data_IF_027979455973
#
_entry.id   IF_027979455973
#
_cell.length_a   1.000
_cell.length_b   1.000
_cell.length_c   1.000
_cell.angle_alpha   90.00
_cell.angle_beta   90.00
_cell.angle_gamma   90.00
#
_symmetry.space_group_name_H-M   'P 1'
#
loop_
_entity.id
_entity.type
_entity.pdbx_description
1 polymer ?
#
# COMPACT_ATOMS: atom_id res chain seq x y z
N UNK A 1 -12.80 9.55 -22.94
CA UNK A 1 -13.46 7.87 -22.06
C UNK A 1 -12.46 8.42 -21.31
N UNK A 2 -13.08 7.96 -19.99
CA UNK A 2 -12.49 7.79 -18.63
C UNK A 2 -12.23 6.77 -18.66
N UNK A 3 -10.40 6.31 -18.22
CA UNK A 3 -9.63 4.85 -17.74
C UNK A 3 -10.83 4.74 -16.70
N UNK A 4 -11.10 3.38 -16.86
CA UNK A 4 -11.11 2.91 -15.33
C UNK A 4 -10.23 2.31 -14.92
N UNK A 5 -10.10 2.27 -13.35
CA UNK A 5 -9.23 2.14 -12.83
C UNK A 5 -9.02 1.09 -11.60
N UNK A 6 -8.37 -0.02 -11.23
CA UNK A 6 -8.58 -0.79 -10.32
C UNK A 6 -8.90 -0.27 -9.27
N UNK A 7 -9.23 -1.12 -8.06
CA UNK A 7 -8.83 -0.71 -6.24
C UNK A 7 -7.90 -0.98 -6.21
N UNK A 8 -6.96 0.03 -5.32
CA UNK A 8 -5.68 -0.29 -4.96
C UNK A 8 -4.74 0.10 -5.93
N UNK A 9 -4.70 0.38 -7.02
CA UNK A 9 -4.00 1.31 -7.96
C UNK A 9 -3.10 2.05 -7.65
N UNK A 10 -1.65 2.36 -7.30
CA UNK A 10 -0.55 3.77 -6.84
C UNK A 10 -2.07 5.35 -7.61
N UNK A 11 -1.75 5.95 -6.69
CA UNK A 11 -1.59 7.36 -7.68
C UNK A 11 -0.91 8.04 -8.84
N UNK A 12 0.41 7.45 -8.56
CA UNK A 12 1.32 7.16 -9.78
C UNK A 12 0.53 6.56 -10.88
N UNK A 13 0.30 5.35 -11.15
CA UNK A 13 -0.53 4.58 -12.25
C UNK A 13 -2.06 5.20 -12.41
N UNK A 14 -2.19 6.35 -11.94
CA UNK A 14 -3.53 6.46 -11.90
C UNK A 14 -4.10 7.36 -13.00
N UNK A 15 -2.46 8.73 -12.50
CA UNK A 15 -2.27 9.47 -13.50
C UNK A 15 -1.96 9.56 -14.46
N UNK A 16 -0.91 8.41 -14.57
CA UNK A 16 -0.11 7.88 -15.70
C UNK A 16 -0.93 7.44 -16.65
N UNK A 17 -2.09 6.20 -16.36
CA UNK A 17 -3.05 6.46 -17.55
C UNK A 17 -3.54 7.27 -17.71
N UNK A 18 -3.97 8.50 -16.70
CA UNK A 18 -5.27 9.57 -17.27
C UNK A 18 -4.42 10.89 -18.41
N UNK A 19 -3.04 10.98 -18.11
CA UNK A 19 -1.91 11.06 -19.31
C UNK A 19 -2.13 10.79 -20.43
N UNK A 20 -1.81 9.35 -20.09
CA UNK A 20 -2.19 8.41 -21.97
C UNK A 20 -3.66 8.28 -22.56
N UNK A 21 -4.47 8.99 -21.47
CA UNK A 21 -5.52 9.47 -22.28
C UNK A 21 -5.77 10.86 -23.32
N UNK A 22 -4.28 11.12 -22.82
CA UNK A 22 -4.71 12.95 -23.03
C UNK A 22 -5.37 13.90 -22.51
N UNK A 23 -5.77 13.05 -20.66
CA UNK A 23 -7.04 14.15 -20.06
C UNK A 23 -6.21 15.01 -18.86
N UNK A 24 -4.88 14.39 -18.99
CA UNK A 24 -3.94 15.00 -17.95
C UNK A 24 -2.45 15.70 -18.89
N UNK A 25 -2.21 17.06 -18.81
CA UNK A 25 -0.60 17.66 -18.94
C UNK A 25 -0.12 17.28 -17.92
N UNK A 26 0.63 15.93 -17.86
CA UNK A 26 1.54 16.20 -16.93
C UNK A 26 2.98 17.34 -16.79
N UNK A 27 2.97 17.71 -17.82
CA UNK A 27 4.43 18.68 -17.93
C UNK A 27 4.13 20.29 -18.03
N UNK A 28 2.90 20.43 -18.52
CA UNK A 28 2.34 21.68 -18.04
C UNK A 28 2.02 21.76 -16.72
N UNK A 29 1.74 20.76 -15.96
CA UNK A 29 1.56 20.88 -14.23
C UNK A 29 3.27 21.24 -13.71
N UNK A 30 4.40 20.73 -13.98
CA UNK A 30 5.68 20.98 -13.59
C UNK A 30 5.78 22.36 -13.45
N UNK A 31 5.57 23.19 -14.91
CA UNK A 31 5.99 24.40 -14.96
C UNK A 31 5.30 25.99 -14.41
N UNK A 32 4.32 25.27 -13.79
CA UNK A 32 3.33 26.55 -12.68
C UNK A 32 4.10 26.83 -11.57
N UNK A 33 5.20 26.60 -11.47
CA UNK A 33 6.06 26.90 -10.01
C UNK A 33 5.51 26.14 -8.77
N UNK A 34 4.36 25.44 -8.84
CA UNK A 34 4.76 24.53 -7.47
C UNK A 34 5.88 22.91 -7.42
N UNK A 35 6.63 23.57 -6.77
CA UNK A 35 7.86 22.33 -6.61
C UNK A 35 7.59 20.98 -6.41
N UNK A 36 6.11 20.35 -6.05
CA UNK A 36 5.96 19.37 -6.51
C UNK A 36 5.50 18.76 -7.44
N UNK A 37 6.35 17.81 -7.97
CA UNK A 37 5.54 17.64 -9.65
C UNK A 37 4.41 16.71 -9.14
N UNK A 38 2.91 16.81 -9.92
CA UNK A 38 2.22 15.95 -9.91
C UNK A 38 2.77 14.45 -9.59
N UNK A 39 3.58 13.70 -10.15
CA UNK A 39 4.42 12.55 -9.63
C UNK A 39 5.09 12.26 -8.97
N UNK A 40 5.49 13.54 -8.00
CA UNK A 40 6.12 13.78 -7.31
C UNK A 40 5.50 13.02 -5.86
N UNK A 41 6.42 12.04 -4.86
CA UNK A 41 5.70 10.71 -3.99
C UNK A 41 4.87 11.31 -2.99
N UNK A 42 4.40 12.23 -2.94
CA UNK A 42 3.23 12.82 -1.75
C UNK A 42 2.18 12.41 -1.64
N UNK A 43 1.47 11.53 -3.30
CA UNK A 43 0.31 11.11 -3.01
C UNK A 43 0.38 9.46 -2.56
N UNK A 44 1.41 8.90 -1.71
CA UNK A 44 1.17 7.64 -1.36
C UNK A 44 0.74 7.46 0.36
N UNK A 45 0.37 8.69 0.71
CA UNK A 45 0.00 8.98 2.02
C UNK A 45 -1.56 9.28 1.98
N UNK A 46 -2.28 9.71 0.68
CA UNK A 46 -3.50 10.18 0.15
C UNK A 46 -3.15 11.76 0.06
N UNK A 47 -2.19 12.20 0.17
CA UNK A 47 -1.99 13.85 0.67
C UNK A 47 -2.49 14.40 -0.73
N UNK A 48 -3.28 16.02 -0.65
CA UNK A 48 -3.65 16.31 -2.27
C UNK A 48 -4.71 15.79 -2.47
N UNK A 49 -5.61 14.90 -2.25
CA UNK A 49 -6.59 14.00 -2.23
C UNK A 49 -7.43 15.14 -3.35
N UNK A 50 -7.95 16.35 -2.66
CA UNK A 50 -8.96 17.29 -3.40
C UNK A 50 -8.59 17.59 -3.95
N UNK A 51 -7.61 18.21 -3.87
CA UNK A 51 -6.71 18.89 -5.58
C UNK A 51 -6.56 17.82 -6.41
N UNK A 52 -5.91 16.68 -6.38
CA UNK A 52 -6.34 15.97 -7.45
C UNK A 52 -7.44 15.38 -8.14
N UNK A 53 -8.82 15.11 -7.19
CA UNK A 53 -9.96 15.19 -7.10
C UNK A 53 -10.47 16.34 -8.46
N UNK A 54 -10.12 17.97 -7.96
CA UNK A 54 -10.71 18.95 -8.68
C UNK A 54 -10.07 18.96 -9.58
N UNK A 55 -8.58 19.19 -9.58
CA UNK A 55 -7.72 19.31 -10.85
C UNK A 55 -7.24 18.69 -11.71
N UNK A 56 -6.80 17.52 -11.56
CA UNK A 56 -6.58 16.38 -12.22
C UNK A 56 -7.24 15.10 -12.90
N UNK A 57 -8.71 15.31 -11.83
CA UNK A 57 -9.37 14.08 -12.68
C UNK A 57 -10.63 14.61 -12.37
N UNK A 58 -10.79 16.02 -12.41
CA UNK A 58 -12.17 16.80 -12.75
C UNK A 58 -13.51 16.67 -12.00
N UNK A 59 -13.10 15.81 -10.89
CA UNK A 59 -14.24 15.35 -10.13
C UNK A 59 -14.70 13.66 -10.39
N UNK A 60 -13.68 13.16 -11.39
CA UNK A 60 -14.26 11.78 -11.64
C UNK A 60 -13.80 10.92 -10.74
N UNK A 61 -12.65 11.09 -10.14
CA UNK A 61 -11.73 10.41 -9.14
C UNK A 61 -12.89 11.31 -7.88
N UNK A 62 -13.45 10.74 -6.84
CA UNK A 62 -13.62 11.40 -5.11
C UNK A 62 -12.53 11.28 -4.28
N UNK A 63 -12.24 12.44 -3.94
CA UNK A 63 -11.11 12.40 -2.82
C UNK A 63 -11.51 11.16 -1.75
N UNK A 64 -12.21 10.81 -0.80
CA UNK A 64 -12.49 9.74 -0.42
C UNK A 64 -11.74 8.31 -1.14
N UNK A 65 -11.95 8.12 -2.35
CA UNK A 65 -11.59 7.26 -2.93
C UNK A 65 -10.14 7.52 -3.35
N UNK A 66 -9.20 8.15 -3.68
CA UNK A 66 -8.12 8.47 -3.44
C UNK A 66 -7.80 8.13 -2.38
N UNK A 67 -8.13 8.86 -0.85
CA UNK A 67 -7.51 8.20 0.03
C UNK A 67 -7.74 6.71 0.51
N UNK A 68 -8.97 5.90 0.20
CA UNK A 68 -9.15 4.91 0.87
C UNK A 68 -8.53 3.64 -0.04
N UNK A 69 -8.46 3.94 -1.82
CA UNK A 69 -8.43 3.07 -2.25
C UNK A 69 -7.00 3.27 -3.51
N UNK A 70 -6.68 4.46 -3.01
CA UNK A 70 -5.47 4.71 -4.03
C UNK A 70 -4.02 5.05 -3.25
N UNK A 71 -4.65 5.30 -1.68
CA UNK A 71 -3.27 5.56 -0.72
C UNK A 71 -2.89 4.27 -0.03
N UNK A 72 -1.69 4.72 1.05
CA UNK A 72 -1.66 3.50 1.89
C UNK A 72 -2.27 4.05 3.48
N UNK A 73 -3.04 5.14 3.22
CA UNK A 73 -3.83 5.64 4.58
C UNK A 73 -4.33 4.61 5.22
N UNK A 74 -5.33 3.88 4.77
CA UNK A 74 -6.41 2.30 5.63
C UNK A 74 -5.12 1.62 6.30
N UNK A 75 -4.16 1.68 5.63
CA UNK A 75 -3.17 0.45 5.84
C UNK A 75 -2.59 1.09 7.13
N UNK A 76 -2.50 2.18 7.48
CA UNK A 76 -1.57 2.97 8.51
C UNK A 76 -2.76 3.40 9.62
N UNK A 77 -3.66 3.78 9.19
CA UNK A 77 -5.03 4.19 9.81
C UNK A 77 -4.83 2.85 10.59
N UNK A 78 -5.47 1.79 10.40
CA UNK A 78 -5.49 0.71 11.14
C UNK A 78 -4.73 0.41 12.20
N UNK A 79 -3.30 0.83 12.26
CA UNK A 79 -2.44 0.58 12.92
C UNK A 79 -2.49 1.82 14.31
N UNK A 80 -3.27 2.80 13.95
CA UNK A 80 -3.89 3.94 14.79
C UNK A 80 -5.14 3.73 15.81
N UNK A 81 -5.00 4.41 16.78
CA UNK A 81 -6.77 4.82 17.94
C UNK A 81 -7.24 5.20 16.56
N UNK A 82 -8.61 4.55 16.85
CA UNK A 82 -9.76 4.66 16.13
C UNK A 82 -10.11 6.46 15.62
N UNK A 83 -9.83 7.22 16.81
CA UNK A 83 -10.14 8.77 17.10
C UNK A 83 -8.54 9.60 15.85
N UNK A 84 -7.48 8.53 15.93
CA UNK A 84 -6.03 9.11 15.30
C UNK A 84 -6.75 9.09 13.69
N UNK A 85 -7.00 8.05 12.85
CA UNK A 85 -7.02 7.22 12.04
C UNK A 85 -8.34 8.49 11.66
N UNK A 86 -9.42 7.93 12.16
CA UNK A 86 -10.64 9.17 11.74
C UNK A 86 -9.75 10.94 11.17
N UNK A 87 -9.09 11.34 12.61
CA UNK A 87 -8.71 12.61 12.45
C UNK A 87 -8.01 13.09 11.45
N UNK A 88 -6.80 11.77 11.09
CA UNK A 88 -6.14 11.83 10.15
C UNK A 88 -6.68 11.83 8.93
N UNK A 89 -7.54 10.87 8.64
CA UNK A 89 -8.31 10.97 7.34
C UNK A 89 -9.18 11.84 7.06
N UNK A 90 -9.81 12.75 7.86
CA UNK A 90 -10.56 14.25 7.78
C UNK A 90 -9.40 15.20 7.48
N UNK A 91 -8.44 14.84 8.28
CA UNK A 91 -7.19 16.42 7.74
C UNK A 91 -6.49 15.80 6.25
N UNK A 92 -6.76 14.60 5.38
CA UNK A 92 -6.28 14.78 4.33
C UNK A 92 -7.54 14.66 2.97
N UNK A 93 -8.67 14.90 3.84
CA UNK A 93 -10.41 15.78 2.72
C UNK A 93 -10.36 16.79 2.63
N UNK A 94 -9.51 17.31 4.01
CA UNK A 94 -10.02 19.25 3.97
C UNK A 94 -8.87 19.94 3.14
N UNK A 95 -9.27 21.30 2.76
CA UNK A 95 -8.74 21.99 1.79
C UNK A 95 -7.15 22.29 2.57
N UNK A 96 -7.14 22.24 4.01
CA UNK A 96 -6.34 22.71 4.77
C UNK A 96 -4.79 21.93 4.72
N UNK A 97 -3.86 22.13 3.55
CA UNK A 97 -2.47 21.55 3.09
C UNK A 97 -1.62 22.23 4.24
N UNK A 98 -1.70 21.62 5.44
CA UNK A 98 -0.70 21.73 6.16
C UNK A 98 0.79 20.67 6.42
N UNK A 99 1.44 20.67 7.24
CA UNK A 99 2.13 19.29 7.05
C UNK A 99 1.72 18.71 7.70
N UNK A 100 1.70 17.90 7.74
CA UNK A 100 0.82 16.40 8.14
C UNK A 100 1.98 15.24 8.92
N UNK A 101 1.84 15.92 10.55
CA UNK A 101 3.29 15.43 10.78
C UNK A 101 2.88 13.87 11.66
N UNK A 102 2.00 13.31 11.18
CA UNK A 102 1.75 11.47 10.55
C UNK A 102 2.50 10.87 9.42
N UNK A 103 2.21 11.57 8.55
CA UNK A 103 3.19 11.21 7.17
C UNK A 103 4.22 11.46 6.95
N UNK A 104 5.04 12.66 7.88
CA UNK A 104 6.10 13.06 8.20
C UNK A 104 6.63 11.89 8.54
N UNK A 105 5.56 11.34 10.02
CA UNK A 105 6.38 10.56 11.04
C UNK A 105 6.81 8.93 10.14
N UNK A 106 5.54 8.81 9.38
CA UNK A 106 5.76 7.46 8.62
C UNK A 106 6.98 7.72 7.25
N UNK A 107 7.04 8.59 6.77
CA UNK A 107 8.28 8.71 5.79
C UNK A 107 9.59 8.75 6.31
N UNK A 108 9.77 9.15 7.75
CA UNK A 108 11.41 9.25 8.54
C UNK A 108 11.58 8.12 8.86
N UNK A 109 10.69 7.17 8.80
CA UNK A 109 10.90 5.24 8.63
C UNK A 109 10.92 4.79 7.93
N UNK A 110 10.61 5.44 6.43
CA UNK A 110 10.92 4.19 5.38
C UNK A 110 9.93 3.25 5.69
N UNK A 111 8.86 3.12 5.86
CA UNK A 111 7.88 2.48 5.73
C UNK A 111 6.57 2.31 4.54
N UNK A 112 6.97 3.41 3.57
CA UNK A 112 6.09 3.76 2.32
C UNK A 112 5.97 2.68 1.79
N UNK A 113 7.24 3.06 0.49
CA UNK A 113 7.31 1.83 -0.28
C UNK A 113 8.24 1.06 -0.33
N UNK A 114 8.63 -0.07 -1.10
CA UNK A 114 9.85 -0.26 -1.65
C UNK A 114 10.89 0.49 -2.43
N UNK A 115 11.98 0.26 -2.79
CA UNK A 115 12.85 1.05 -3.07
C UNK A 115 13.40 1.24 -4.80
N UNK A 116 12.28 -0.18 -5.37
CA UNK A 116 11.61 -0.03 -6.84
C UNK A 116 10.61 -0.76 -6.70
N UNK A 117 9.67 -0.27 -8.02
CA UNK A 117 8.39 -0.81 -8.67
C UNK A 117 8.28 -2.47 -8.53
N UNK A 118 7.30 -3.00 -8.10
CA UNK A 118 7.30 -4.52 -8.31
C UNK A 118 5.68 -4.34 -8.76
N UNK A 119 5.67 -5.68 -9.53
CA UNK A 119 4.50 -5.80 -10.40
C UNK A 119 4.52 -7.48 -10.16
N UNK A 120 2.89 -8.30 -10.28
CA UNK A 120 2.55 -9.15 -10.56
C UNK A 120 2.19 -9.79 -12.09
N UNK A 121 2.58 -10.80 -12.70
CA UNK A 121 2.11 -10.96 -13.68
C UNK A 121 0.77 -11.41 -14.15
N UNK A 122 0.20 -11.37 -13.13
CA UNK A 122 -0.90 -12.23 -12.89
C UNK A 122 -2.20 -10.81 -13.03
N UNK A 123 -1.86 -9.92 -12.07
CA UNK A 123 -2.14 -8.86 -11.76
C UNK A 123 -1.90 -7.71 -13.05
N UNK A 124 -1.20 -8.05 -13.54
CA UNK A 124 -0.70 -7.02 -15.25
C UNK A 124 -1.99 -7.82 -16.52
N UNK A 125 -1.88 -8.70 -16.11
CA UNK A 125 -2.65 -9.72 -17.21
C UNK A 125 -3.89 -9.59 -16.99
N UNK A 126 -4.36 -9.90 -15.46
CA UNK A 126 -5.97 -9.41 -15.35
C UNK A 126 -6.32 -7.90 -15.75
N UNK A 127 -5.60 -6.96 -15.37
CA UNK A 127 -5.32 -5.32 -15.82
C UNK A 127 -5.79 -4.98 -17.10
N UNK A 128 -5.18 -5.47 -18.06
CA UNK A 128 -4.91 -4.95 -19.60
C UNK A 128 -6.07 -5.59 -19.93
N UNK A 129 -6.50 -7.03 -19.27
CA UNK A 129 -8.02 -7.53 -20.02
C UNK A 129 -9.30 -6.52 -19.40
N UNK A 130 -9.08 -6.00 -18.56
CA UNK A 130 -10.06 -5.41 -17.56
C UNK A 130 -10.02 -3.92 -17.89
N UNK A 131 -9.25 -3.41 -17.86
CA UNK A 131 -9.03 -1.63 -17.53
C UNK A 131 -8.14 -1.38 -19.08
N UNK A 132 -7.66 -2.38 -19.91
CA UNK A 132 -7.18 -1.76 -21.15
C UNK A 132 -4.98 -1.60 -20.95
N UNK A 133 -4.78 -1.23 -19.58
CA UNK A 133 -3.83 -1.40 -19.41
C UNK A 133 -3.52 -1.67 -17.90
N UNK A 134 -2.18 -2.07 -17.57
CA UNK A 134 -2.04 -2.53 -16.19
C UNK A 134 -1.74 -1.38 -15.24
N UNK A 135 -1.65 -1.75 -14.00
CA UNK A 135 -1.54 -0.89 -12.54
C UNK A 135 -0.56 -1.09 -11.57
N UNK A 136 0.14 -0.19 -11.49
CA UNK A 136 0.82 -0.49 -10.35
C UNK A 136 -0.01 -0.87 -9.43
N UNK A 137 0.23 -1.69 -8.61
CA UNK A 137 -0.62 -2.04 -7.30
C UNK A 137 0.00 -1.65 -5.87
N UNK A 138 -0.50 -0.61 -4.58
CA UNK A 138 -0.46 -0.56 -3.57
C UNK A 138 0.51 -1.48 -2.88
N UNK A 139 0.00 -2.88 -2.55
CA UNK A 139 0.36 -3.90 -2.22
C UNK A 139 1.45 -4.71 -2.46
N UNK A 140 1.91 -4.16 -3.85
CA UNK A 140 2.97 -4.65 -4.17
C UNK A 140 4.22 -3.92 -3.97
N UNK A 141 3.69 -2.49 -3.28
CA UNK A 141 5.05 -1.80 -3.17
C UNK A 141 5.46 -1.59 -1.48
N UNK A 142 4.75 -2.51 -0.96
CA UNK A 142 4.97 -2.88 0.55
C UNK A 142 6.85 -3.73 0.78
N UNK A 143 7.55 -2.22 1.31
CA UNK A 143 9.03 -3.25 1.67
C UNK A 143 9.08 -4.69 2.11
N UNK A 144 8.00 -5.24 3.08
CA UNK A 144 7.96 -7.02 3.14
C UNK A 144 7.75 -7.74 1.93
N UNK A 145 6.91 -7.04 1.18
CA UNK A 145 5.84 -8.30 0.02
C UNK A 145 6.89 -8.20 -1.04
N UNK A 146 7.32 -9.51 -1.41
CA UNK A 146 7.94 -10.17 -2.22
C UNK A 146 6.73 -11.24 -2.87
N UNK A 147 6.17 -11.54 -2.84
CA UNK A 147 5.00 -12.07 -3.32
C UNK A 147 3.41 -11.28 -3.75
N UNK A 148 2.52 -11.32 -4.67
CA UNK A 148 1.29 -10.52 -4.45
C UNK A 148 0.56 -11.30 -3.35
N UNK A 149 0.28 -10.75 -2.55
CA UNK A 149 -1.10 -11.49 -1.81
C UNK A 149 -2.39 -11.72 -2.25
N UNK A 150 -3.06 -11.64 -3.20
CA UNK A 150 -3.82 -11.78 -3.75
C UNK A 150 -4.00 -13.06 -4.75
N UNK A 151 -2.76 -13.16 -5.35
CA UNK A 151 -1.96 -14.36 -6.85
C UNK A 151 -1.13 -15.41 -6.06
N UNK A 152 -0.43 -15.24 -5.05
CA UNK A 152 0.29 -16.09 -4.57
C UNK A 152 1.85 -15.66 -5.53
N UNK A 153 1.63 -15.33 -6.48
CA UNK A 153 2.85 -15.30 -8.07
C UNK A 153 4.27 -14.12 -7.09
N UNK A 154 5.37 -14.78 -7.23
CA UNK A 154 6.46 -13.67 -7.04
C UNK A 154 6.21 -12.19 -7.91
N UNK A 155 6.86 -11.11 -7.04
CA UNK A 155 6.83 -9.92 -7.47
C UNK A 155 8.09 -9.45 -8.24
N UNK A 156 7.78 -9.15 -9.29
CA UNK A 156 9.16 -8.87 -10.24
C UNK A 156 9.45 -6.91 -10.33
N UNK A 157 10.57 -6.87 -9.89
CA UNK A 157 11.43 -5.51 -10.26
C UNK A 157 12.52 -5.43 -11.02
N UNK A 158 13.08 -6.15 -12.00
CA UNK A 158 13.70 -6.10 -13.11
C UNK A 158 13.00 -6.41 -14.45
N UNK A 159 13.64 -6.09 -15.58
CA UNK A 159 13.63 -6.99 -16.43
C UNK A 159 14.31 -7.75 -17.01
N UNK A 160 13.59 -9.14 -17.48
CA UNK A 160 14.64 -10.33 -17.50
C UNK A 160 15.96 -10.48 -18.57
N UNK A 161 15.91 -9.30 -19.54
CA UNK A 161 17.19 -9.40 -20.45
C UNK A 161 17.66 -8.42 -20.22
N UNK A 162 18.09 -7.27 -19.65
CA UNK A 162 19.06 -6.19 -19.18
C UNK A 162 18.55 -6.13 -17.96
N UNK A 163 18.22 -6.31 -17.01
CA UNK A 163 18.47 -6.17 -15.46
C UNK A 163 17.99 -5.34 -15.33
N UNK A 164 17.65 -4.13 -16.04
CA UNK A 164 17.31 -3.02 -15.07
C UNK A 164 16.02 -2.80 -14.48
N UNK A 165 16.32 -2.23 -13.19
CA UNK A 165 15.32 -2.15 -12.24
C UNK A 165 13.93 -1.55 -13.16
N UNK A 166 12.37 -1.95 -12.47
CA UNK A 166 11.03 -1.52 -13.01
C UNK A 166 11.72 -0.09 -12.46
N UNK A 167 11.61 1.14 -13.23
CA UNK A 167 11.94 2.71 -12.77
C UNK A 167 11.20 3.40 -11.92
N UNK A 168 11.03 3.61 -11.20
CA UNK A 168 10.18 5.10 -10.75
C UNK A 168 11.58 6.23 -10.63
N UNK A 169 11.64 7.13 -11.47
CA UNK A 169 12.03 8.26 -11.73
C UNK A 169 11.04 9.39 -12.21
N UNK A 170 10.27 10.31 -11.72
CA UNK A 170 9.41 11.23 -12.23
C UNK A 170 8.77 11.35 -13.70
N UNK A 171 9.10 9.87 -14.21
CA UNK A 171 8.28 9.57 -15.39
C UNK A 171 6.85 8.84 -15.62
N UNK A 172 5.77 9.15 -16.21
CA UNK A 172 4.26 8.72 -16.09
C UNK A 172 4.67 7.12 -16.90
N UNK A 173 4.45 6.28 -16.04
CA UNK A 173 4.62 4.35 -15.99
C UNK A 173 3.93 3.71 -15.56
N UNK A 174 2.93 2.77 -16.45
CA UNK A 174 2.35 1.93 -16.18
C UNK A 174 3.28 0.66 -16.16
N UNK A 175 2.34 -0.45 -15.15
CA UNK A 175 2.64 -1.80 -15.21
C UNK A 175 3.00 -2.70 -15.89
N UNK A 176 2.61 -2.55 -17.33
CA UNK A 176 2.77 -3.38 -18.52
C UNK A 176 3.38 -2.29 -19.28
N UNK A 177 4.37 -1.53 -19.20
CA UNK A 177 4.78 -0.66 -20.08
C UNK A 177 6.36 -1.63 -20.00
N UNK A 178 7.16 -1.84 -21.56
CA UNK A 178 8.53 -2.48 -21.61
C UNK A 178 9.28 -1.84 -20.56
N UNK A 179 10.37 -2.12 -20.71
CA UNK A 179 11.63 -1.85 -20.21
C UNK A 179 12.07 -0.72 -21.00
N UNK A 180 12.78 0.48 -19.96
CA UNK A 180 12.66 1.68 -20.61
C UNK A 180 13.91 1.78 -20.98
N UNK A 181 14.93 1.03 -20.91
CA UNK A 181 15.87 0.77 -21.41
C UNK A 181 16.29 -0.58 -22.42
N UNK A 182 15.79 -1.56 -22.45
CA UNK A 182 15.76 -2.26 -23.89
C UNK A 182 14.34 -3.05 -24.75
N UNK A 183 13.44 -1.62 -24.01
CA UNK A 183 12.28 -2.23 -24.85
C UNK A 183 11.63 -4.04 -24.73
N UNK A 184 12.58 -4.98 -23.92
CA UNK A 184 11.61 -5.92 -23.41
C UNK A 184 10.58 -6.12 -22.48
N UNK A 185 9.60 -6.94 -22.82
CA UNK A 185 8.37 -6.69 -21.98
C UNK A 185 8.41 -8.32 -20.89
N UNK A 186 9.87 -9.06 -21.07
CA UNK A 186 9.71 -10.06 -20.15
C UNK A 186 10.28 -9.82 -18.97
N UNK A 187 9.88 -10.51 -18.07
CA UNK A 187 10.30 -10.27 -16.46
C UNK A 187 10.49 -11.21 -16.11
N UNK A 188 11.88 -10.80 -15.16
CA UNK A 188 12.62 -11.20 -14.19
C UNK A 188 11.75 -12.09 -13.03
N UNK A 189 11.78 -13.40 -12.93
CA UNK A 189 11.08 -14.36 -11.89
C UNK A 189 12.26 -14.80 -10.97
N UNK A 190 12.55 -14.03 -9.77
CA UNK A 190 13.37 -14.87 -8.97
C UNK A 190 12.76 -15.83 -8.03
N UNK A 191 13.23 -16.53 -7.13
CA UNK A 191 12.67 -17.84 -6.50
C UNK A 191 13.46 -17.06 -5.01
N UNK A 192 11.92 -16.92 -4.35
CA UNK A 192 12.46 -16.48 -3.31
C UNK A 192 12.38 -17.60 -2.39
N UNK A 193 12.83 -17.83 -0.68
CA UNK A 193 12.35 -18.33 0.16
C UNK A 193 11.40 -17.93 1.03
N UNK A 194 10.30 -18.60 1.73
CA UNK A 194 9.40 -17.73 2.07
C UNK A 194 9.24 -18.14 3.57
N UNK A 195 9.83 -17.30 4.86
CA UNK A 195 9.52 -18.27 6.09
C UNK A 195 8.19 -18.37 6.86
N UNK A 196 7.86 -19.30 7.44
CA UNK A 196 6.63 -19.95 8.05
C UNK A 196 5.79 -18.37 8.13
N UNK A 197 6.24 -17.15 8.87
CA UNK A 197 5.46 -15.98 9.31
C UNK A 197 5.35 -15.20 8.05
N UNK A 198 5.87 -15.50 6.80
CA UNK A 198 5.81 -13.96 5.74
C UNK A 198 4.78 -14.27 5.40
N UNK A 199 3.62 -14.87 4.73
CA UNK A 199 2.23 -15.32 4.40
C UNK A 199 0.82 -14.74 5.29
N UNK A 200 1.22 -15.11 6.70
CA UNK A 200 -0.11 -14.55 7.16
C UNK A 200 0.68 -13.06 7.67
N UNK A 201 1.68 -12.78 7.60
CA UNK A 201 1.92 -10.92 7.91
C UNK A 201 1.65 -10.76 6.44
N UNK A 202 1.61 -11.18 4.76
CA UNK A 202 1.06 -10.69 4.15
C UNK A 202 -0.79 -9.88 3.99
N UNK A 203 -0.93 -11.40 4.27
CA UNK A 203 -2.75 -11.48 4.48
C UNK A 203 -2.92 -10.41 5.79
N UNK A 204 -2.73 -10.11 6.83
CA UNK A 204 -3.07 -9.48 8.05
C UNK A 204 -2.68 -7.49 7.19
N UNK A 205 -1.12 -7.99 6.71
CA UNK A 205 -1.75 -5.99 5.63
C UNK A 205 -2.40 -5.84 4.86
N UNK A 206 -3.00 -6.51 4.46
CA UNK A 206 -3.68 -6.78 2.59
C UNK A 206 -5.05 -6.38 3.60
N UNK A 207 -5.49 -7.04 4.72
CA UNK A 207 -6.73 -7.38 5.32
C UNK A 207 -6.83 -5.91 6.36
N UNK A 208 -5.37 -5.00 6.73
CA UNK A 208 -5.52 -3.79 7.34
C UNK A 208 -5.64 -2.58 5.95
N UNK A 209 -5.06 -3.00 4.72
CA UNK A 209 -5.48 -1.73 3.89
C UNK A 209 -7.09 -2.09 3.07
N UNK A 210 -7.85 -3.40 3.48
CA UNK A 210 -8.97 -3.27 3.61
C UNK A 210 -9.93 -3.10 4.62
N UNK A 211 -9.50 -2.00 5.48
CA UNK A 211 -10.50 -1.77 6.84
C UNK A 211 -10.39 -3.51 7.42
N UNK A 212 -10.28 -4.32 7.51
CA UNK A 212 -10.93 -5.83 8.01
C UNK A 212 -9.99 -6.46 8.52
N UNK A 213 -9.17 -5.65 9.35
CA UNK A 213 -8.54 -6.03 10.14
C UNK A 213 -8.57 -5.56 11.65
N UNK A 214 -9.25 -5.99 12.87
CA UNK A 214 -9.82 -5.35 13.48
C UNK A 214 -9.14 -5.72 14.70
N UNK A 215 -7.97 -6.48 14.94
CA UNK A 215 -6.67 -7.66 15.40
C UNK A 215 -5.59 -6.09 15.40
N UNK A 216 -5.74 -5.84 14.52
CA UNK A 216 -4.39 -4.34 14.37
C UNK A 216 -4.68 -3.06 15.31
N UNK A 217 -5.78 -2.78 15.31
CA UNK A 217 -6.16 -1.76 15.94
C UNK A 217 -6.21 -1.80 17.51
N UNK A 218 -6.00 -3.42 18.38
CA UNK A 218 -5.65 -3.65 19.33
C UNK A 218 -4.26 -3.00 20.31
N UNK A 219 -3.50 -2.85 18.39
CA UNK A 219 -2.00 -2.33 19.23
C UNK A 219 -1.25 -1.28 19.23
N UNK A 220 -2.34 -0.56 19.20
CA UNK A 220 -1.73 1.46 19.84
C UNK A 220 -1.33 1.36 21.25
N UNK A 221 -1.91 -0.13 22.02
CA UNK A 221 -1.15 -0.53 23.86
C UNK A 221 0.28 -0.81 23.05
N UNK A 222 0.99 -0.14 23.46
CA UNK A 222 2.65 -0.72 23.37
C UNK A 222 3.03 -1.99 23.69
N UNK A 223 3.11 -2.15 22.73
CA UNK A 223 2.96 -3.69 22.61
C UNK A 223 4.54 -4.33 23.22
N UNK A 224 4.87 -5.70 24.29
CA UNK A 224 5.75 -5.36 25.46
C UNK A 224 6.70 -5.63 24.31
N UNK A 225 6.83 -6.31 23.14
CA UNK A 225 8.34 -6.31 22.37
C UNK A 225 9.15 -5.13 22.17
N UNK A 226 8.03 -4.11 22.14
CA UNK A 226 8.44 -2.25 21.66
C UNK A 226 9.22 -1.73 22.26
N UNK A 227 8.26 -2.31 24.41
CA UNK A 227 8.77 -1.43 25.05
C UNK A 227 9.92 -1.79 25.66
N UNK A 228 10.29 -3.56 25.52
CA UNK A 228 11.70 -3.80 25.95
C UNK A 228 12.68 -3.98 24.67
N UNK A 229 13.45 -2.82 25.44
CA UNK A 229 14.94 -2.48 24.47
C UNK A 229 15.81 -3.96 24.23
N UNK A 230 16.36 -4.14 23.24
CA UNK A 230 17.54 -5.36 23.34
C UNK A 230 18.12 -5.66 24.43
N UNK A 231 18.97 -4.27 24.95
CA UNK A 231 19.91 -4.76 25.74
C UNK A 231 19.32 -4.36 26.76
N UNK A 232 17.96 -4.25 27.40
CA UNK A 232 17.13 -4.12 28.77
C UNK A 232 16.54 -5.52 28.88
N UNK A 233 16.17 -6.28 28.07
CA UNK A 233 15.71 -7.34 28.28
C UNK A 233 16.21 -8.68 29.01
N UNK A 234 17.44 -8.33 29.48
CA UNK A 234 18.30 -9.31 30.30
C UNK A 234 18.33 -8.54 31.47
N UNK A 235 16.83 -8.08 31.77
CA UNK A 235 16.75 -8.02 33.25
C UNK A 235 15.17 -8.01 33.83
N UNK A 236 14.97 -9.00 34.74
CA UNK A 236 14.10 -9.83 34.91
C UNK A 236 12.47 -9.84 35.07
N UNK A 237 12.40 -8.35 34.72
CA UNK A 237 10.47 -7.61 35.06
C UNK A 237 10.33 -7.69 33.72
N UNK A 238 10.95 -8.49 31.98
CA UNK A 238 10.31 -8.14 30.61
C UNK A 238 9.04 -9.73 30.79
N UNK A 239 8.32 -9.23 30.77
CA UNK A 239 6.80 -10.25 30.42
C UNK A 239 7.29 -11.82 29.63
N UNK A 240 7.03 -12.86 29.98
CA UNK A 240 7.49 -14.08 29.65
C UNK A 240 6.93 -14.19 28.18
N UNK A 241 5.65 -13.36 28.46
CA UNK A 241 4.93 -13.65 26.89
C UNK A 241 5.52 -13.07 25.70
N UNK A 242 6.09 -11.61 26.11
CA UNK A 242 7.47 -10.70 25.28
C UNK A 242 8.56 -11.70 24.41
N UNK A 243 8.81 -11.95 25.90
CA UNK A 243 10.23 -13.39 24.77
C UNK A 243 9.82 -14.11 24.21
N UNK A 244 8.56 -15.19 24.29
CA UNK A 244 7.85 -16.32 23.82
C UNK A 244 7.54 -15.57 22.35
N UNK A 245 6.92 -14.70 22.60
CA UNK A 245 6.32 -13.69 21.29
C UNK A 245 7.97 -13.62 20.04
N UNK A 246 8.25 -12.68 20.85
CA UNK A 246 10.33 -12.64 20.11
C UNK A 246 10.77 -13.73 19.34
N UNK A 247 10.66 -15.10 20.61
CA UNK A 247 11.48 -16.13 20.11
C UNK A 247 10.23 -16.93 18.77
N UNK A 248 9.23 -16.71 18.96
CA UNK A 248 8.34 -17.34 17.84
C UNK A 248 8.96 -16.60 16.51
N UNK A 249 8.29 -15.10 16.90
CA UNK A 249 8.99 -14.50 15.18
C UNK A 249 10.51 -14.51 14.60
N UNK A 250 11.44 -14.90 15.41
CA UNK A 250 12.64 -15.06 15.19
C UNK A 250 12.61 -16.64 14.62
N UNK A 251 11.91 -17.33 14.92
CA UNK A 251 11.73 -18.37 14.52
C UNK A 251 10.96 -18.71 12.87
N UNK A 252 9.89 -18.22 13.17
CA UNK A 252 9.22 -17.72 11.89
C UNK A 252 9.41 -17.57 11.02
N UNK A 253 10.48 -16.50 10.76
CA UNK A 253 11.07 -15.66 9.81
C UNK A 253 12.11 -16.12 9.31
N UNK A 254 12.76 -17.20 10.26
CA UNK A 254 14.46 -17.84 9.99
C UNK A 254 15.43 -16.92 10.52
N UNK A 255 15.20 -16.10 11.09
CA UNK A 255 16.11 -15.10 12.06
C UNK A 255 16.73 -14.99 13.25
N UNK A 256 17.85 -15.28 12.60
CA UNK A 256 18.91 -15.54 14.12
C UNK A 256 19.10 -14.56 14.93
N UNK A 257 18.83 -12.91 14.68
CA UNK A 257 18.80 -11.98 15.81
C UNK A 257 17.30 -10.69 15.48
N UNK A 258 17.31 -10.05 16.05
CA UNK A 258 16.37 -8.96 16.09
C UNK A 258 16.90 -8.06 14.74
N UNK A 259 17.97 -7.69 14.96
CA UNK A 259 18.53 -7.06 13.46
C UNK A 259 18.07 -7.45 12.14
N UNK A 260 18.66 -9.31 12.00
CA UNK A 260 18.34 -9.88 11.33
C UNK A 260 16.96 -10.03 10.79
N UNK A 261 15.35 -10.43 12.14
CA UNK A 261 14.59 -10.03 11.28
C UNK A 261 14.19 -8.56 11.00
N UNK A 262 14.57 -7.34 11.43
CA UNK A 262 14.53 -6.37 11.16
C UNK A 262 14.95 -6.26 9.03
N UNK A 263 16.39 -6.91 9.22
CA UNK A 263 16.43 -6.76 7.38
C UNK A 263 15.20 -7.60 6.61
N UNK A 264 15.44 -8.76 7.44
CA UNK A 264 13.78 -9.77 6.55
C UNK A 264 12.59 -8.59 6.36
N UNK A 265 12.15 -7.93 6.72
CA UNK A 265 10.76 -7.24 7.30
C UNK A 265 10.81 -5.59 6.17
N UNK A 266 12.21 -5.47 5.72
CA UNK A 266 12.83 -4.26 5.08
C UNK A 266 12.96 -3.11 5.90
N UNK A 267 13.31 -3.41 6.85
CA UNK A 267 13.49 -2.49 8.25
C UNK A 267 14.64 -1.97 8.91
N UNK A 268 15.62 -1.86 8.23
CA UNK A 268 16.87 -1.71 8.28
C UNK A 268 17.40 -1.14 9.38
N UNK A 269 16.22 -0.12 10.07
CA UNK A 269 16.99 1.06 10.87
C UNK A 269 15.79 0.89 12.37
N UNK A 270 15.23 0.01 12.33
CA UNK A 270 13.94 -0.12 13.76
C UNK A 270 15.08 -0.33 15.15
N UNK A 271 16.30 -0.87 15.15
CA UNK A 271 16.62 -1.37 16.09
C UNK A 271 18.02 -0.87 16.69
N UNK A 272 18.63 0.19 15.91
CA UNK A 272 19.36 0.38 15.63
C UNK A 272 19.63 1.53 16.97
N UNK A 273 20.51 1.33 18.09
CA UNK A 273 20.02 1.97 19.51
C UNK A 273 20.96 3.23 19.01
N UNK A 274 21.69 3.85 18.02
CA UNK A 274 22.44 5.00 17.90
C UNK A 274 22.07 6.25 17.95
N UNK A 275 20.55 6.34 18.21
CA UNK A 275 20.18 7.57 18.19
C UNK A 275 19.99 8.17 19.46
N UNK A 276 21.10 9.01 19.66
CA UNK A 276 21.31 9.69 21.19
C UNK A 276 19.93 11.00 21.88
N UNK A 277 19.05 10.80 20.90
CA UNK A 277 17.88 11.44 21.25
C UNK A 277 16.62 10.14 21.83
N UNK A 278 16.42 10.89 22.80
CA UNK A 278 14.99 10.38 23.44
C UNK A 278 13.70 10.37 22.42
N UNK A 279 13.61 9.73 21.54
CA UNK A 279 12.37 9.54 20.73
C UNK A 279 11.76 8.52 21.91
N UNK A 280 10.22 8.98 21.17
CA UNK A 280 9.28 7.61 22.46
C UNK A 280 9.04 6.56 21.80
N UNK A 281 9.25 5.81 22.45
CA UNK A 281 8.90 4.16 22.40
C UNK A 281 7.91 3.67 21.76
N UNK A 282 7.27 4.44 21.54
CA UNK A 282 5.61 4.56 20.45
C UNK A 282 5.81 4.30 18.86
N UNK A 283 7.44 4.25 18.23
CA UNK A 283 7.19 4.53 17.20
C UNK A 283 7.65 3.38 16.52
N UNK A 284 7.37 1.91 16.89
CA UNK A 284 8.02 0.59 16.13
C UNK A 284 7.53 0.85 14.90
N UNK A 285 8.04 0.37 13.41
CA UNK A 285 7.59 0.46 12.53
C UNK A 285 6.35 -0.89 12.34
N UNK A 286 5.06 -0.28 11.94
CA UNK A 286 4.55 -1.17 11.37
C UNK A 286 4.36 -2.34 10.99
N UNK A 287 5.40 -2.62 10.13
CA UNK A 287 5.93 -4.21 9.96
C UNK A 287 6.37 -5.35 10.66
N UNK A 288 6.76 -4.69 11.71
CA UNK A 288 7.24 -5.53 12.96
C UNK A 288 5.96 -5.45 13.93
N UNK A 289 5.17 -4.30 14.40
CA UNK A 289 3.87 -4.68 14.71
C UNK A 289 2.90 -6.02 14.43
N UNK A 290 2.82 -5.89 13.19
CA UNK A 290 1.95 -7.01 12.43
C UNK A 290 2.54 -8.27 12.25
N UNK A 291 3.93 -8.13 12.37
CA UNK A 291 4.98 -9.91 12.72
C UNK A 291 4.55 -10.17 13.83
N UNK A 292 4.55 -9.10 15.20
CA UNK A 292 4.55 -9.66 16.26
C UNK A 292 2.60 -10.30 16.79
N UNK A 293 1.86 -9.82 16.17
CA UNK A 293 0.72 -10.25 15.84
C UNK A 293 0.31 -11.55 15.47
N UNK A 294 1.23 -11.66 14.17
CA UNK A 294 1.48 -13.13 13.47
C UNK A 294 1.79 -14.11 14.56
N UNK A 295 3.36 -13.75 15.21
CA UNK A 295 3.37 -14.63 16.45
C UNK A 295 2.54 -15.15 17.08
N UNK A 296 1.88 -13.82 18.10
CA UNK A 296 1.07 -13.97 18.68
C UNK A 296 -0.36 -14.63 18.67
N UNK A 297 -0.88 -14.62 17.17
CA UNK A 297 -2.17 -15.49 16.52
C UNK A 297 -1.70 -16.69 17.39
N UNK A 298 -2.66 -17.38 17.68
CA UNK A 298 -3.07 -19.31 17.48
C UNK A 298 -2.62 -19.89 16.21
N UNK A 299 -1.53 -21.15 16.38
CA UNK A 299 -1.81 -21.72 14.99
C UNK A 299 -3.03 -21.90 14.19
N UNK A 300 -3.17 -20.87 13.09
CA UNK A 300 -4.74 -21.73 12.58
C UNK A 300 -3.89 -22.87 11.63
N UNK A 301 -5.63 -24.00 11.66
CA UNK A 301 -4.58 -25.28 11.48
C UNK A 301 -4.25 -24.97 10.04
N UNK A 302 -2.87 -25.82 9.89
CA UNK A 302 -2.00 -25.82 8.46
C UNK A 302 -2.93 -25.24 7.16
N UNK A 303 -2.37 -24.43 6.60
CA UNK A 303 -2.72 -23.61 5.75
C UNK A 303 -2.82 -24.42 4.00
N UNK A 304 -1.98 -25.79 4.46
CA UNK A 304 -1.64 -26.43 2.95
C UNK A 304 -3.40 -26.83 2.35
N UNK A 305 -3.89 -26.46 2.92
CA UNK A 305 -5.44 -27.05 2.04
C UNK A 305 -5.88 -25.80 1.25
N UNK A 306 -5.62 -24.74 2.43
CA UNK A 306 -6.69 -23.09 1.71
C UNK A 306 -6.02 -22.58 0.59
N UNK A 307 -4.72 -22.78 0.33
CA UNK A 307 -4.06 -21.89 -1.07
C UNK A 307 -4.38 -22.61 -2.39
N UNK A 308 -5.59 -23.56 -2.25
CA UNK A 308 -6.16 -23.79 -3.79
C UNK A 308 -7.56 -23.41 -3.80
N UNK A 309 -7.94 -22.59 -2.07
CA UNK A 309 -9.61 -22.29 -2.05
C UNK A 309 -9.45 -20.65 -1.99
N UNK A 310 -8.71 -20.17 -1.77
CA UNK A 310 -8.39 -18.25 -1.79
C UNK A 310 -8.78 -17.75 -3.15
N UNK A 311 -9.17 -18.13 -4.16
CA UNK A 311 -9.82 -17.35 -5.59
C UNK A 311 -10.52 -16.41 -5.11
N UNK A 312 -10.15 -14.99 -5.67
CA UNK A 312 -10.96 -14.10 -4.23
C UNK A 312 -11.96 -14.32 -5.82
N UNK A 313 -13.13 -14.65 -5.67
CA UNK A 313 -14.36 -14.72 -6.54
C UNK A 313 -14.31 -13.59 -6.93
N UNK A 314 -14.14 -13.80 -8.57
CA UNK A 314 -13.75 -12.74 -9.69
C UNK A 314 -14.99 -11.51 -9.29
N UNK A 315 -14.86 -10.05 -8.97
CA UNK A 315 -15.75 -9.15 -8.81
C UNK A 315 -16.82 -9.63 -9.80
N UNK A 316 -18.06 -9.81 -8.66
CA UNK A 316 -19.05 -9.80 -9.66
C UNK A 316 -19.62 -8.92 -10.38
N UNK A 317 -19.67 -9.73 -12.07
CA UNK A 317 -19.70 -8.83 -13.10
C UNK A 317 -21.47 -8.44 -12.92
N UNK A 318 -21.68 -7.05 -12.61
CA UNK A 318 -22.84 -6.36 -12.46
C UNK A 318 -23.63 -6.49 -13.86
N UNK A 319 -24.86 -7.25 -13.85
CA UNK A 319 -25.59 -7.40 -15.18
C UNK A 319 -25.73 -6.15 -14.81
N UNK A 320 -25.19 -4.87 -15.19
CA UNK A 320 -26.07 -3.30 -15.19
C UNK A 320 -26.89 -3.66 -16.92
N UNK A 321 -27.58 -4.46 -16.95
CA UNK A 321 -28.60 -3.85 -18.30
C UNK A 321 -29.37 -2.58 -17.76
N UNK A 322 -28.96 -1.46 -18.71
CA UNK A 322 -29.32 -0.21 -18.61
C UNK A 322 -30.64 -0.53 -19.45
N UNK A 323 -31.66 -1.17 -18.99
CA UNK A 323 -33.21 -0.81 -19.45
C UNK A 323 -33.47 0.60 -19.97
N UNK A 324 -33.19 1.34 -21.23
CA UNK A 324 -33.44 2.29 -21.75
C UNK A 324 -35.09 2.35 -21.27
N UNK A 325 -35.87 3.26 -20.18
CA UNK A 325 -36.78 3.91 -20.13
C UNK A 325 -36.94 4.81 -20.83
N UNK A 326 -37.64 4.91 -22.05
CA UNK A 326 -37.96 6.09 -22.72
C UNK A 326 -39.33 6.32 -22.43
N UNK A 327 -39.31 7.26 -21.45
CA UNK A 327 -40.41 8.07 -21.01
C UNK A 327 -40.73 10.01 -20.99
N UNK A 328 -41.04 10.27 -22.55
CA UNK A 328 -41.47 11.37 -22.79
C UNK A 328 -41.64 12.48 -21.81
N UNK A 329 -41.47 13.28 -21.68
CA UNK A 329 -41.74 14.79 -20.80
C UNK A 329 -42.00 15.74 -21.07
N UNK A 330 -43.20 15.58 -21.84
CA UNK A 330 -43.76 17.04 -22.18
C UNK A 330 -43.89 18.56 -21.95
N UNK A 331 -43.82 19.84 -22.72
CA UNK A 331 -43.58 21.20 -22.41
C UNK A 331 -44.28 21.53 -21.16
N UNK A 332 -44.22 21.99 -19.61
CA UNK A 332 -44.99 22.78 -19.08
C UNK A 332 -44.63 24.43 -19.36
N UNK A 333 -45.72 25.12 -19.50
CA UNK A 333 -45.42 26.89 -19.83
C UNK A 333 -45.30 27.26 -18.52
N UNK A 334 -44.58 28.08 -18.42
CA UNK A 334 -44.47 29.60 -17.42
C UNK A 334 -44.58 30.62 -17.83
N UNK A 335 -45.77 31.19 -17.40
CA UNK A 335 -46.03 32.43 -18.21
C UNK A 335 -45.76 33.57 -16.68
N UNK A 336 -44.89 34.75 -17.37
CA UNK A 336 -44.88 35.69 -16.53
C UNK A 336 -46.05 35.99 -15.65
N UNK A 337 -45.78 36.48 -14.51
CA UNK A 337 -46.18 37.49 -13.54
C UNK A 337 -45.38 38.07 -12.64
#
# INVERSE_FOLDING_TARGET
>A
MIPLTPKYATMHSVISAWARCGLVDVKASEHRGNRASLLAFDHTLGGYALRLSERVFHGAISPPEIVDFHSHVPLHASFMTALQGFAWREQLLSRTQGRDPIAMGIRRHGLVEAETLRKCPTCVKEDQAKYGCAHWRIFHQWPVARHCVVHGDTLTSRCADCQAPCVRRNEPSLADDPCAVCGSTRLEIEHQDVPTGYWPLLQLLYRALQADAPEVSALVRAHPLLACRPAACSTASSSTRARVSLQKMLSDWNAASVDHLSCRLGAARVWTGDLGHRRSTDQCPLYVQAAALVAEAEPQPSCSESRRSWRIPPPAVGKGGYAATDEGVGPADFAFL
#
